data_IF_305420469466
#
_entry.id   IF_305420469466
#
_cell.length_a   1.000
_cell.length_b   1.000
_cell.length_c   1.000
_cell.angle_alpha   90.00
_cell.angle_beta   90.00
_cell.angle_gamma   90.00
#
_symmetry.space_group_name_H-M   'P 1'
#
loop_
_entity.id
_entity.type
_entity.pdbx_description
1 polymer ?
#
# COMPACT_ATOMS: atom_id res chain seq x y z
N UNK A 1 -25.86 66.91 -24.30
CA UNK A 1 -24.59 67.48 -25.02
C UNK A 1 -24.53 68.67 -24.74
N UNK A 2 -24.65 69.60 -23.76
CA UNK A 2 -24.16 71.54 -24.60
C UNK A 2 -22.94 71.59 -24.69
N UNK A 3 -22.02 72.10 -25.29
CA UNK A 3 -21.05 72.42 -25.75
C UNK A 3 -21.05 73.99 -25.50
N UNK A 4 -20.52 74.12 -24.61
CA UNK A 4 -20.22 75.67 -23.95
C UNK A 4 -19.02 76.67 -24.70
N UNK A 5 -19.65 77.38 -26.08
CA UNK A 5 -19.20 78.41 -26.83
C UNK A 5 -18.27 78.99 -25.64
N UNK A 6 -16.77 79.48 -25.79
CA UNK A 6 -16.11 80.36 -25.20
C UNK A 6 -16.29 82.03 -25.92
N UNK A 7 -16.78 82.90 -25.31
CA UNK A 7 -16.75 83.88 -25.75
C UNK A 7 -15.64 84.67 -25.63
N UNK A 8 -15.44 84.85 -26.69
CA UNK A 8 -13.83 85.50 -26.95
C UNK A 8 -14.49 87.26 -27.22
N UNK A 9 -14.70 87.67 -25.99
CA UNK A 9 -15.37 89.57 -25.62
C UNK A 9 -14.29 89.99 -25.97
N UNK A 10 -14.05 90.48 -26.97
CA UNK A 10 -12.92 91.76 -27.51
C UNK A 10 -13.48 92.70 -26.36
N UNK A 11 -12.27 92.95 -25.49
CA UNK A 11 -12.03 94.05 -24.30
C UNK A 11 -11.56 95.11 -25.26
N UNK A 12 -12.36 96.26 -25.77
CA UNK A 12 -11.59 97.70 -26.55
C UNK A 12 -11.53 98.62 -25.09
N UNK A 13 -10.59 99.26 -24.83
CA UNK A 13 -10.28 99.82 -23.97
C UNK A 13 -9.09 99.53 -22.93
N UNK A 14 -8.30 98.61 -23.15
CA UNK A 14 -6.55 98.72 -21.78
C UNK A 14 -6.44 99.53 -22.67
N UNK A 15 -5.50 100.15 -21.94
CA UNK A 15 -3.81 101.55 -21.64
C UNK A 15 -3.43 100.60 -22.61
N UNK A 16 -2.09 101.39 -23.49
CA UNK A 16 -1.44 101.08 -24.43
C UNK A 16 0.01 100.41 -23.57
N UNK A 17 0.02 99.41 -23.09
CA UNK A 17 1.29 98.83 -22.46
C UNK A 17 2.38 98.71 -23.72
N UNK A 18 3.00 99.52 -23.83
CA UNK A 18 4.21 99.04 -24.67
C UNK A 18 5.29 98.33 -23.62
N UNK A 19 5.72 97.42 -24.77
CA UNK A 19 6.24 96.13 -23.93
C UNK A 19 7.43 96.09 -24.17
N UNK A 20 9.17 97.06 -23.53
CA UNK A 20 9.32 97.39 -24.09
C UNK A 20 10.58 96.62 -23.77
N UNK A 21 10.62 95.50 -23.50
CA UNK A 21 11.46 94.13 -23.15
C UNK A 21 12.27 93.59 -24.40
N UNK A 22 13.63 93.68 -24.57
CA UNK A 22 14.13 92.85 -25.31
C UNK A 22 13.60 91.31 -26.14
N UNK A 23 13.42 91.14 -27.32
CA UNK A 23 12.84 89.87 -27.53
C UNK A 23 13.56 88.29 -27.03
N UNK A 24 14.86 88.83 -27.09
CA UNK A 24 15.99 87.76 -26.06
C UNK A 24 15.15 87.79 -25.08
N UNK A 25 15.72 88.41 -23.74
CA UNK A 25 14.88 88.39 -22.30
C UNK A 25 13.72 87.29 -22.44
N UNK A 26 12.61 87.60 -23.12
CA UNK A 26 11.42 86.72 -23.38
C UNK A 26 11.85 85.66 -23.79
N UNK A 27 12.49 85.20 -24.54
CA UNK A 27 13.13 83.91 -24.95
C UNK A 27 13.87 83.16 -23.99
N UNK A 28 14.75 84.12 -23.30
CA UNK A 28 15.14 83.51 -21.90
C UNK A 28 14.00 83.36 -20.58
N UNK A 29 13.39 83.94 -20.77
CA UNK A 29 12.67 83.84 -19.37
C UNK A 29 11.13 82.25 -19.89
N UNK A 30 10.89 82.16 -21.24
CA UNK A 30 10.66 81.07 -21.74
C UNK A 30 11.50 79.76 -21.73
N UNK A 31 12.70 80.06 -22.01
CA UNK A 31 13.31 78.50 -21.55
C UNK A 31 13.66 78.28 -20.62
N UNK A 32 13.87 79.16 -19.27
CA UNK A 32 13.76 78.74 -17.91
C UNK A 32 12.62 78.33 -17.68
N UNK A 33 11.21 78.99 -17.77
CA UNK A 33 10.12 77.90 -17.75
C UNK A 33 9.95 76.48 -18.21
N UNK A 34 10.55 76.46 -19.63
CA UNK A 34 10.33 75.29 -19.82
C UNK A 34 11.41 74.25 -19.23
N UNK A 35 12.89 75.13 -18.95
CA UNK A 35 13.54 74.06 -18.42
C UNK A 35 13.36 73.96 -16.52
N UNK A 36 12.97 74.19 -16.18
CA UNK A 36 11.98 74.16 -15.03
C UNK A 36 11.27 72.76 -14.94
N UNK A 37 10.21 72.80 -16.46
CA UNK A 37 8.98 71.85 -16.43
C UNK A 37 9.99 70.78 -16.70
N UNK A 38 10.66 70.81 -17.44
CA UNK A 38 11.78 69.56 -17.80
C UNK A 38 12.52 68.71 -16.74
N UNK A 39 13.26 69.67 -15.72
CA UNK A 39 13.58 69.02 -14.32
C UNK A 39 12.93 68.81 -13.30
N UNK A 40 11.50 68.86 -13.31
CA UNK A 40 10.71 68.34 -12.49
C UNK A 40 9.94 67.35 -13.10
N UNK A 41 9.88 67.26 -14.33
CA UNK A 41 9.57 65.95 -14.91
C UNK A 41 10.87 64.90 -14.83
N UNK A 42 11.97 65.37 -14.70
CA UNK A 42 12.49 64.37 -14.14
C UNK A 42 12.88 63.96 -13.10
N UNK A 43 12.62 64.90 -12.47
CA UNK A 43 12.34 64.49 -10.68
C UNK A 43 11.39 63.95 -10.39
N UNK A 44 10.28 63.70 -11.09
CA UNK A 44 8.78 62.99 -10.66
C UNK A 44 9.41 61.57 -11.48
N UNK A 45 9.93 61.15 -12.41
CA UNK A 45 10.33 60.10 -13.26
C UNK A 45 11.32 59.11 -12.54
N UNK A 46 12.60 60.06 -11.36
CA UNK A 46 13.49 59.56 -10.74
C UNK A 46 12.42 58.98 -9.67
N UNK A 47 11.34 59.87 -8.97
CA UNK A 47 10.91 59.15 -7.86
C UNK A 47 9.63 57.77 -7.99
N UNK A 48 9.41 57.87 -9.39
CA UNK A 48 8.75 56.49 -9.63
C UNK A 48 9.66 55.37 -9.64
N UNK A 49 10.93 55.43 -10.69
CA UNK A 49 11.93 54.44 -10.32
C UNK A 49 12.03 53.82 -9.16
N UNK A 50 12.95 54.98 -8.22
CA UNK A 50 12.93 55.08 -6.62
C UNK A 50 11.92 54.13 -6.27
N UNK A 51 10.85 54.58 -6.30
CA UNK A 51 9.28 53.64 -5.53
C UNK A 51 9.10 52.25 -6.01
N UNK A 52 9.22 52.11 -7.32
CA UNK A 52 9.74 51.04 -7.99
C UNK A 52 10.94 50.00 -7.91
N UNK A 53 11.49 50.30 -7.98
CA UNK A 53 13.18 50.08 -7.30
C UNK A 53 13.14 48.90 -5.62
N UNK A 54 12.72 50.04 -4.87
CA UNK A 54 12.28 49.50 -3.25
C UNK A 54 11.18 48.89 -3.40
N UNK A 55 10.34 49.01 -3.78
CA UNK A 55 9.21 48.02 -3.92
C UNK A 55 9.66 46.59 -4.43
N UNK A 56 10.17 46.62 -5.70
CA UNK A 56 10.57 45.24 -6.00
C UNK A 56 12.20 44.84 -4.99
N UNK A 57 12.42 45.72 -4.56
CA UNK A 57 13.64 45.02 -2.94
C UNK A 57 12.76 44.21 -1.93
N UNK A 58 11.85 44.85 -1.66
CA UNK A 58 10.99 44.16 -0.48
C UNK A 58 10.17 43.25 -0.74
N UNK A 59 9.88 43.11 -1.85
CA UNK A 59 9.40 41.77 -2.88
C UNK A 59 10.40 40.55 -3.05
N UNK A 60 11.82 40.89 -3.13
CA UNK A 60 12.63 39.74 -3.32
C UNK A 60 13.05 39.48 -1.58
N UNK A 61 13.49 40.36 -1.14
CA UNK A 61 13.66 40.00 0.82
C UNK A 61 12.58 39.04 1.04
N UNK A 62 10.78 39.82 0.88
CA UNK A 62 10.02 38.33 1.26
C UNK A 62 9.81 37.04 0.97
N UNK A 63 10.22 37.14 -0.93
CA UNK A 63 10.25 35.76 -1.91
C UNK A 63 11.84 35.16 -0.94
N UNK A 64 12.82 35.37 -0.60
CA UNK A 64 13.95 34.79 0.24
C UNK A 64 13.43 34.23 1.10
N UNK A 65 12.89 35.09 2.43
CA UNK A 65 12.24 34.57 3.96
C UNK A 65 10.92 33.22 3.15
N UNK A 66 10.15 33.22 2.06
CA UNK A 66 9.46 32.29 2.13
C UNK A 66 9.86 31.11 1.56
N UNK A 67 10.76 31.19 0.79
CA UNK A 67 11.89 30.14 -0.31
C UNK A 67 12.71 29.74 1.10
N UNK A 68 13.20 30.28 2.67
CA UNK A 68 13.98 29.55 3.26
C UNK A 68 12.75 28.90 4.16
N UNK A 69 11.55 29.78 4.73
CA UNK A 69 10.64 28.66 5.41
C UNK A 69 9.90 27.37 4.72
N UNK A 70 9.79 27.70 3.30
CA UNK A 70 9.61 26.54 2.20
C UNK A 70 10.54 25.63 2.61
N UNK A 71 12.03 25.91 2.40
CA UNK A 71 12.87 24.71 2.92
C UNK A 71 13.28 24.26 4.13
N UNK A 72 12.45 25.00 4.81
CA UNK A 72 13.12 24.57 7.02
C UNK A 72 11.46 23.90 6.93
N UNK A 73 10.54 23.57 6.10
CA UNK A 73 9.32 22.91 6.37
C UNK A 73 9.27 21.64 6.11
N UNK A 74 10.15 21.50 4.60
CA UNK A 74 10.81 20.58 3.62
C UNK A 74 11.65 19.51 4.62
N UNK A 75 12.55 20.25 5.35
CA UNK A 75 13.18 19.53 6.01
C UNK A 75 12.75 18.76 7.34
N UNK A 76 11.89 19.69 8.03
CA UNK A 76 11.26 18.95 9.00
C UNK A 76 10.21 17.79 8.66
N UNK A 77 9.53 17.64 7.27
CA UNK A 77 8.74 17.01 6.81
C UNK A 77 9.49 15.77 6.35
N UNK A 78 10.90 16.09 5.94
CA UNK A 78 11.98 14.68 5.74
C UNK A 78 12.03 14.32 7.23
N UNK A 79 12.43 14.93 7.65
CA UNK A 79 12.44 14.42 9.46
C UNK A 79 11.49 13.54 9.78
N UNK A 80 10.20 14.10 10.04
CA UNK A 80 9.18 13.05 10.40
C UNK A 80 9.01 12.03 9.41
N UNK A 81 9.03 11.85 8.41
CA UNK A 81 9.27 10.58 7.56
C UNK A 81 10.42 9.74 7.86
N UNK A 82 11.06 9.95 8.49
CA UNK A 82 12.51 9.23 8.48
C UNK A 82 12.00 8.61 9.76
N UNK A 83 11.62 9.23 11.17
CA UNK A 83 10.86 9.00 12.33
C UNK A 83 10.22 7.68 11.76
N UNK A 84 8.74 7.75 11.14
CA UNK A 84 8.07 6.95 10.74
C UNK A 84 8.46 5.76 9.96
N UNK A 85 9.67 6.28 9.07
CA UNK A 85 10.45 4.60 8.07
C UNK A 85 10.29 3.63 8.77
N UNK A 86 11.05 3.78 10.23
CA UNK A 86 11.00 2.37 10.99
C UNK A 86 10.18 1.52 11.43
N UNK A 87 8.45 2.61 12.31
CA UNK A 87 7.40 2.29 12.15
C UNK A 87 7.05 1.33 10.79
N UNK A 88 6.68 1.55 9.50
CA UNK A 88 6.31 1.44 8.59
C UNK A 88 6.82 0.19 8.17
N UNK A 89 8.71 -0.22 8.42
CA UNK A 89 9.18 -0.87 8.19
C UNK A 89 8.72 -2.05 8.82
N UNK A 90 8.72 -2.29 10.26
CA UNK A 90 7.71 -3.23 11.53
C UNK A 90 6.68 -3.62 10.74
N UNK A 91 5.85 -2.44 10.19
CA UNK A 91 4.66 -2.95 9.83
C UNK A 91 4.54 -3.46 8.58
N UNK A 92 5.39 -3.35 7.61
CA UNK A 92 5.43 -4.46 6.85
C UNK A 92 6.35 -5.90 6.96
N UNK A 93 6.78 -6.06 7.83
CA UNK A 93 7.77 -6.79 8.21
C UNK A 93 6.96 -7.71 9.14
N UNK A 94 5.32 -7.35 9.77
CA UNK A 94 4.79 -7.58 10.56
C UNK A 94 3.59 -8.67 9.31
N UNK A 95 3.11 -7.46 8.19
CA UNK A 95 1.84 -8.05 7.36
C UNK A 95 2.53 -9.22 6.29
N UNK A 96 3.87 -8.98 6.22
CA UNK A 96 4.83 -10.34 5.58
C UNK A 96 4.75 -11.19 6.50
N UNK A 97 5.12 -11.14 7.87
CA UNK A 97 5.03 -12.27 8.32
C UNK A 97 3.81 -13.15 8.55
N UNK A 98 2.46 -12.30 8.58
CA UNK A 98 1.31 -12.70 8.59
C UNK A 98 0.74 -13.47 7.41
N UNK A 99 1.29 -13.07 6.35
CA UNK A 99 0.56 -13.70 4.74
C UNK A 99 1.74 -14.97 4.65
N UNK A 100 3.08 -15.19 5.41
CA UNK A 100 3.80 -16.37 4.98
C UNK A 100 3.44 -17.45 5.82
N UNK A 101 2.98 -17.19 7.16
CA UNK A 101 2.12 -17.51 8.20
C UNK A 101 0.58 -18.24 7.48
N UNK A 102 -0.10 -17.53 6.90
CA UNK A 102 -1.43 -17.64 6.40
C UNK A 102 -1.19 -19.01 5.18
N UNK A 103 0.12 -18.66 4.08
CA UNK A 103 0.69 -19.74 3.09
C UNK A 103 0.98 -20.53 3.67
N UNK A 104 1.90 -20.54 4.81
CA UNK A 104 2.86 -21.65 5.43
C UNK A 104 1.31 -22.54 5.93
N UNK A 105 0.30 -22.19 6.49
CA UNK A 105 -0.74 -22.75 7.30
C UNK A 105 -2.22 -23.81 6.89
N UNK A 106 -1.87 -22.89 4.92
CA UNK A 106 -2.75 -23.17 3.99
C UNK A 106 -3.28 -24.85 4.08
N UNK A 107 -1.75 -25.56 4.08
CA UNK A 107 -1.79 -27.08 4.17
C UNK A 107 -1.89 -28.04 5.39
N UNK A 108 -1.80 -26.71 6.86
CA UNK A 108 -1.81 -27.55 8.22
C UNK A 108 -3.08 -28.96 8.66
N UNK A 109 -2.29 -29.48 8.86
CA UNK A 109 -3.26 -30.83 9.01
C UNK A 109 -3.36 -31.22 11.09
N UNK A 110 -3.96 -31.13 11.83
CA UNK A 110 -3.66 -31.77 13.01
C UNK A 110 -3.88 -33.39 13.16
N UNK A 111 -2.59 -33.91 13.11
CA UNK A 111 -1.95 -34.82 12.34
C UNK A 111 -2.57 -35.70 13.89
N UNK A 112 -2.29 -34.81 15.41
CA UNK A 112 -2.32 -35.90 16.05
C UNK A 112 -3.76 -35.78 16.74
N UNK A 113 -4.45 -35.24 16.83
CA UNK A 113 -6.54 -35.09 16.69
C UNK A 113 -6.68 -36.08 15.48
N UNK A 114 -5.71 -36.24 14.21
CA UNK A 114 -6.87 -36.90 13.01
C UNK A 114 -5.83 -38.46 13.79
N UNK A 115 -5.07 -38.63 14.35
CA UNK A 115 -4.50 -40.13 14.49
C UNK A 115 -5.68 -40.26 15.60
N UNK A 116 -5.65 -39.92 16.50
CA UNK A 116 -6.45 -40.03 17.72
C UNK A 116 -7.96 -40.79 17.34
N UNK A 117 -8.62 -40.63 16.34
CA UNK A 117 -9.41 -40.35 15.44
C UNK A 117 -9.92 -41.89 15.06
N UNK A 118 -8.63 -42.08 13.67
CA UNK A 118 -7.94 -43.30 13.34
C UNK A 118 -8.30 -44.44 14.39
N UNK A 119 -7.48 -44.34 15.63
CA UNK A 119 -7.34 -45.77 16.26
C UNK A 119 -8.65 -45.46 17.10
N UNK A 120 -9.64 -44.54 17.58
CA UNK A 120 -10.96 -45.17 18.16
C UNK A 120 -11.82 -45.76 16.91
N UNK A 121 -11.57 -45.64 15.61
CA UNK A 121 -12.53 -45.98 14.82
C UNK A 121 -11.98 -48.32 14.56
N UNK A 122 -10.45 -48.41 14.97
CA UNK A 122 -9.97 -49.47 14.21
C UNK A 122 -10.83 -50.83 15.62
N UNK A 123 -10.85 -52.55 14.96
CA UNK A 123 -11.36 -52.97 15.43
C UNK A 123 -10.62 -53.17 16.99
N UNK A 124 -11.51 -53.96 18.55
CA UNK A 124 -10.81 -54.54 19.15
C UNK A 124 -9.65 -55.38 18.70
N UNK A 125 -8.09 -55.31 19.54
CA UNK A 125 -7.33 -55.88 19.21
C UNK A 125 -6.81 -55.62 17.58
N UNK A 126 -6.67 -54.66 17.27
CA UNK A 126 -6.28 -54.00 16.20
C UNK A 126 -4.90 -52.85 16.52
N UNK A 127 -3.72 -53.11 16.49
CA UNK A 127 -2.90 -51.97 17.56
C UNK A 127 -2.08 -50.98 16.00
N UNK A 128 -1.76 -50.16 15.94
CA UNK A 128 -1.04 -48.86 15.36
C UNK A 128 0.21 -49.25 15.58
N UNK A 129 1.34 -50.21 14.73
CA UNK A 129 2.61 -50.07 14.86
C UNK A 129 3.69 -49.08 14.68
N UNK A 130 2.99 -48.16 13.19
CA UNK A 130 4.18 -47.34 12.35
C UNK A 130 2.74 -46.43 11.68
N UNK A 131 3.50 -45.36 11.30
CA UNK A 131 2.05 -44.54 10.35
C UNK A 131 3.66 -43.56 10.08
N UNK A 132 3.37 -43.15 8.70
CA UNK A 132 3.83 -42.52 7.51
C UNK A 132 2.65 -41.71 6.86
N UNK A 133 3.38 -40.54 6.81
CA UNK A 133 2.24 -39.70 6.50
C UNK A 133 3.39 -38.27 5.59
N UNK A 134 2.24 -38.06 4.30
CA UNK A 134 2.66 -37.57 3.38
C UNK A 134 2.11 -36.52 2.84
N UNK A 135 2.18 -35.14 2.97
CA UNK A 135 1.10 -34.22 2.69
C UNK A 135 1.64 -33.28 1.22
N UNK A 136 0.34 -32.43 1.22
CA UNK A 136 0.86 -31.43 0.22
C UNK A 136 1.05 -30.22 1.02
N UNK A 137 1.78 -29.70 0.08
CA UNK A 137 2.56 -28.14 0.39
C UNK A 137 2.28 -27.06 -0.41
N UNK A 138 2.32 -26.08 0.51
CA UNK A 138 1.84 -24.71 -0.10
C UNK A 138 2.75 -24.34 -1.80
N UNK A 139 4.20 -24.78 -1.59
CA UNK A 139 4.85 -24.56 -2.96
C UNK A 139 5.25 -25.50 -3.68
N UNK A 140 3.98 -26.81 -4.05
CA UNK A 140 3.93 -27.49 -4.99
C UNK A 140 2.69 -28.41 -4.84
N UNK A 141 2.58 -29.08 -5.90
CA UNK A 141 1.36 -29.54 -6.23
C UNK A 141 1.48 -31.05 -5.82
N UNK A 142 -0.09 -31.58 -4.91
CA UNK A 142 0.23 -32.65 -4.13
C UNK A 142 -0.19 -33.20 -5.87
N UNK A 143 0.36 -34.67 -5.77
CA UNK A 143 -0.43 -35.77 -6.70
C UNK A 143 -1.37 -36.10 -6.78
N UNK A 144 -2.04 -35.92 -7.72
CA UNK A 144 -3.85 -36.29 -7.62
C UNK A 144 -4.27 -37.78 -8.31
N UNK A 145 -5.22 -38.16 -7.99
CA UNK A 145 -5.75 -39.67 -9.09
C UNK A 145 -5.95 -39.25 -9.96
N UNK A 146 -5.05 -40.47 -10.69
CA UNK A 146 -5.22 -40.53 -12.48
C UNK A 146 -6.89 -40.89 -12.47
N UNK A 147 -7.96 -41.43 -11.83
CA UNK A 147 -9.17 -41.77 -12.21
C UNK A 147 -9.85 -40.46 -11.98
N UNK A 148 -10.66 -40.50 -13.33
CA UNK A 148 -11.57 -39.25 -13.00
C UNK A 148 -12.54 -39.15 -12.32
N UNK A 149 -13.07 -40.22 -11.33
CA UNK A 149 -13.98 -40.36 -10.36
C UNK A 149 -13.63 -40.59 -9.22
N UNK A 150 -12.14 -40.30 -8.99
CA UNK A 150 -11.72 -40.06 -7.55
C UNK A 150 -12.02 -38.63 -6.70
N UNK A 151 -11.44 -38.90 -5.46
CA UNK A 151 -12.10 -37.42 -5.10
C UNK A 151 -10.29 -36.31 -5.21
N UNK A 152 -10.14 -35.18 -4.74
CA UNK A 152 -9.33 -34.59 -4.73
C UNK A 152 -8.40 -35.03 -3.47
N UNK A 153 -6.98 -35.41 -3.72
CA UNK A 153 -6.00 -35.71 -2.57
C UNK A 153 -5.24 -34.74 -1.78
N UNK A 154 -5.21 -34.34 -1.01
CA UNK A 154 -4.22 -33.21 -0.18
C UNK A 154 -3.36 -33.99 1.07
N UNK A 155 -3.54 -35.05 1.07
CA UNK A 155 -2.39 -35.87 2.12
C UNK A 155 -2.83 -37.83 1.98
N UNK A 156 -1.54 -38.37 2.05
CA UNK A 156 -1.66 -39.32 2.02
C UNK A 156 -1.17 -40.14 3.46
N UNK A 157 -2.11 -41.06 4.02
CA UNK A 157 -1.61 -41.45 5.29
C UNK A 157 -1.12 -43.09 5.09
N UNK A 158 -0.11 -43.78 5.08
CA UNK A 158 0.10 -44.81 5.14
C UNK A 158 0.69 -45.72 7.09
N UNK A 159 -0.37 -46.56 7.34
CA UNK A 159 -0.65 -46.70 8.84
C UNK A 159 -0.07 -48.47 8.68
N UNK A 160 0.28 -48.98 9.18
CA UNK A 160 0.77 -50.35 9.82
C UNK A 160 0.01 -50.78 10.84
N UNK A 161 -0.59 -51.90 11.03
CA UNK A 161 -1.24 -52.34 12.11
C UNK A 161 -0.74 -53.97 12.36
N UNK A 162 -1.11 -54.10 13.32
CA UNK A 162 -0.73 -55.58 13.89
C UNK A 162 -2.06 -55.83 14.70
N UNK A 163 -1.72 -57.90 14.54
CA UNK A 163 -3.43 -57.98 15.62
C UNK A 163 -3.00 -59.34 15.56
N UNK A 164 -3.48 -60.02 16.73
CA UNK A 164 -3.38 -61.86 17.25
C UNK A 164 -4.39 -62.09 16.27
N UNK A 165 -5.26 -61.62 16.19
CA UNK A 165 -6.39 -62.65 14.90
C UNK A 165 -6.27 -62.08 13.31
N UNK A 166 -6.80 -62.68 12.44
CA UNK A 166 -7.14 -62.01 11.35
C UNK A 166 -8.23 -60.94 11.32
N UNK A 167 -7.29 -59.83 10.82
CA UNK A 167 -8.23 -58.80 10.82
C UNK A 167 -9.39 -58.40 9.75
N UNK A 168 -10.64 -57.54 10.15
CA UNK A 168 -11.45 -57.62 9.49
C UNK A 168 -11.34 -56.36 8.44
N UNK A 169 -10.49 -56.73 6.92
CA UNK A 169 -10.11 -55.53 6.34
C UNK A 169 -11.56 -55.13 6.13
N UNK A 170 -12.54 -55.26 5.79
CA UNK A 170 -13.72 -54.54 5.11
C UNK A 170 -14.43 -53.42 6.53
N UNK A 171 -14.02 -53.94 7.73
CA UNK A 171 -14.60 -53.47 9.02
C UNK A 171 -13.79 -52.49 9.40
N UNK A 172 -12.33 -52.02 9.38
CA UNK A 172 -11.26 -51.35 8.96
C UNK A 172 -11.26 -50.25 7.65
N UNK A 173 -11.74 -50.77 7.06
CA UNK A 173 -12.34 -49.54 5.66
C UNK A 173 -13.39 -49.11 6.01
N UNK A 174 -14.49 -49.32 6.53
CA UNK A 174 -16.09 -49.16 6.56
C UNK A 174 -15.57 -47.92 8.20
N UNK A 175 -14.76 -48.18 9.16
CA UNK A 175 -14.42 -47.32 9.99
C UNK A 175 -14.09 -46.12 9.58
N UNK A 176 -12.62 -46.82 8.91
CA UNK A 176 -12.07 -44.86 8.43
C UNK A 176 -12.66 -44.69 7.31
N UNK A 177 -13.58 -44.92 6.43
CA UNK A 177 -14.57 -44.22 5.97
C UNK A 177 -15.55 -42.91 6.55
N UNK A 178 -15.62 -43.35 8.07
CA UNK A 178 -16.61 -42.44 8.42
C UNK A 178 -15.40 -41.28 9.25
N UNK A 179 -14.07 -41.40 8.98
CA UNK A 179 -13.62 -39.88 9.35
C UNK A 179 -13.92 -38.78 8.46
N UNK A 180 -13.79 -37.62 8.99
CA UNK A 180 -13.89 -36.20 7.59
C UNK A 180 -12.22 -36.47 7.18
N UNK A 181 -12.55 -36.01 6.02
CA UNK A 181 -11.74 -35.76 5.42
C UNK A 181 -10.87 -36.96 4.27
N UNK A 182 -11.61 -38.21 4.86
CA UNK A 182 -11.80 -39.58 3.84
C UNK A 182 -11.84 -39.10 2.66
N UNK A 183 -11.17 -39.87 1.49
CA UNK A 183 -11.08 -39.87 0.15
C UNK A 183 -11.27 -41.15 -0.18
N UNK A 184 -10.32 -42.07 -0.21
CA UNK A 184 -10.19 -43.70 -0.06
C UNK A 184 -9.27 -44.10 0.62
N UNK A 185 -9.16 -45.23 0.53
CA UNK A 185 -8.13 -46.49 1.54
C UNK A 185 -8.10 -47.21 0.49
N UNK A 186 -6.67 -48.21 0.75
CA UNK A 186 -6.78 -49.77 -0.30
C UNK A 186 -5.71 -50.30 0.94
N UNK A 187 -6.06 -51.28 1.45
CA UNK A 187 -5.58 -52.40 2.11
C UNK A 187 -4.26 -52.55 1.11
N UNK A 188 -3.08 -52.97 1.83
CA UNK A 188 -1.37 -53.42 1.34
C UNK A 188 -1.26 -54.35 1.33
N UNK A 189 0.12 -55.62 1.84
CA UNK A 189 0.12 -57.04 1.96
C UNK A 189 -0.87 -57.20 3.43
N UNK A 190 -1.46 -58.72 3.82
CA UNK A 190 -1.68 -58.96 4.94
C UNK A 190 -0.27 -60.25 5.60
N UNK A 191 0.80 -59.94 6.14
CA UNK A 191 1.15 -61.74 6.21
C UNK A 191 1.30 -61.44 7.99
N UNK A 192 1.27 -62.96 8.15
CA UNK A 192 1.32 -64.03 9.37
C UNK A 192 3.06 -63.49 9.57
N UNK A 193 3.07 -63.37 10.69
CA UNK A 193 4.36 -63.05 11.15
C UNK A 193 4.77 -63.74 12.73
N UNK A 194 4.93 -64.90 13.14
CA UNK A 194 5.56 -65.22 14.67
C UNK A 194 4.01 -65.58 15.50
N UNK A 195 2.95 -65.32 14.66
CA UNK A 195 2.09 -65.54 15.03
C UNK A 195 0.80 -64.52 15.15
N UNK A 196 1.41 -63.12 15.00
CA UNK A 196 0.67 -61.80 14.50
C UNK A 196 0.37 -61.53 13.45
N UNK A 197 -1.05 -61.33 12.64
CA UNK A 197 -0.70 -60.41 11.68
C UNK A 197 -0.23 -59.31 11.45
N UNK A 198 -0.38 -58.55 10.32
CA UNK A 198 1.00 -57.21 10.13
C UNK A 198 0.29 -57.09 9.13
N UNK A 199 -0.62 -55.75 8.68
CA UNK A 199 -1.29 -55.26 7.27
C UNK A 199 -0.87 -53.97 7.53
N UNK A 200 -0.61 -53.38 5.85
CA UNK A 200 -0.41 -51.64 5.86
C UNK A 200 -1.57 -51.28 5.19
N UNK A 201 -2.07 -50.15 5.45
CA UNK A 201 -3.48 -49.59 4.90
C UNK A 201 -2.84 -48.20 4.12
N UNK A 202 -3.35 -47.61 3.05
CA UNK A 202 -2.73 -46.61 2.93
C UNK A 202 -4.30 -45.98 2.41
N UNK A 203 -4.26 -44.85 2.75
CA UNK A 203 -5.65 -44.02 2.89
C UNK A 203 -5.08 -42.56 2.56
N UNK A 204 -5.81 -42.10 1.71
CA UNK A 204 -5.71 -41.15 1.08
C UNK A 204 -7.00 -39.83 1.70
N UNK A 205 -6.77 -38.50 1.76
CA UNK A 205 -7.40 -37.73 2.35
C UNK A 205 -7.45 -36.38 1.85
N UNK A 206 -8.51 -35.60 1.40
CA UNK A 206 -9.07 -34.45 0.97
C UNK A 206 -9.01 -33.63 1.72
N UNK A 207 -9.25 -32.11 1.50
CA UNK A 207 -9.06 -30.86 1.83
C UNK A 207 -9.91 -30.60 2.56
N UNK A 208 -11.32 -31.82 3.34
CA UNK A 208 -11.82 -31.19 4.71
C UNK A 208 -11.11 -31.86 6.08
N UNK A 209 -9.90 -32.62 6.00
CA UNK A 209 -8.75 -32.17 6.45
C UNK A 209 -8.07 -31.49 7.24
N UNK A 210 -8.04 -30.41 6.85
CA UNK A 210 -7.38 -29.26 6.71
C UNK A 210 -7.68 -28.75 8.31
N UNK A 211 -6.80 -28.49 9.24
CA UNK A 211 -7.60 -27.94 10.06
C UNK A 211 -8.38 -26.38 9.96
N UNK A 212 -8.03 -25.01 9.19
CA UNK A 212 -8.30 -24.17 9.00
C UNK A 212 -7.69 -23.22 9.79
N UNK A 213 -6.95 -23.23 11.21
CA UNK A 213 -6.33 -22.87 12.05
C UNK A 213 -5.97 -21.36 11.94
N UNK A 214 -5.08 -21.46 10.63
CA UNK A 214 -4.73 -20.08 9.94
C UNK A 214 -4.92 -19.83 8.86
N UNK A 215 -6.44 -19.48 8.54
CA UNK A 215 -7.39 -19.08 7.90
C UNK A 215 -7.81 -17.63 8.33
N UNK A 216 -7.21 -16.47 8.34
CA UNK A 216 -7.61 -15.22 9.16
C UNK A 216 -9.26 -15.53 9.38
N UNK A 217 -9.73 -15.50 10.22
CA UNK A 217 -11.34 -15.19 10.44
C UNK A 217 -11.05 -13.28 9.93
N UNK A 218 -11.61 -13.04 8.67
CA UNK A 218 -11.87 -11.84 8.74
C UNK A 218 -12.86 -11.37 9.46
N UNK A 219 -12.05 -10.77 11.02
CA UNK A 219 -12.62 -9.87 12.24
C UNK A 219 -13.50 -9.02 11.90
N UNK A 220 -15.21 -8.93 12.47
CA UNK A 220 -15.30 -7.87 12.33
C UNK A 220 -14.91 -6.44 12.67
#
# INVERSE_FOLDING_TARGET
MRTRGKDTGITVGGAPRVDLLPPEVRADRKAAGLARRAWAGVVVVAFVVAIGSGAALLQRMNDEDSLLMAQGETQSLLTQQQQYAEVRKVQKDVALIAAAEKVGGSTDIDWPAYLEKIQATLPVGVTIVGVSLDQASPLAAYEQATAALQASRVATVTIQITSPELPSVTGILNGLGTLPGFADAQPGSINLDSGIYKADITMHLDAAVLSGRFDTQEGE
#
